data_IF_768520597101
#
_entry.id   IF_768520597101
#
_cell.length_a   1.000
_cell.length_b   1.000
_cell.length_c   1.000
_cell.angle_alpha   90.00
_cell.angle_beta   90.00
_cell.angle_gamma   90.00
#
_symmetry.space_group_name_H-M   'P 1'
#
loop_
_entity.id
_entity.type
_entity.pdbx_description
1 polymer ?
#
# COMPACT_ATOMS: atom_id res chain seq x y z
N UNK A 1 -48.50 14.08 18.43
CA UNK A 1 -48.66 13.38 17.29
C UNK A 1 -47.78 13.80 15.93
N UNK A 2 -48.01 15.33 15.58
CA UNK A 2 -47.55 15.45 14.43
C UNK A 2 -46.08 14.99 14.18
N UNK A 3 -45.15 15.55 15.83
CA UNK A 3 -43.48 15.17 15.49
C UNK A 3 -43.59 13.88 15.84
N UNK A 4 -44.14 12.82 16.14
CA UNK A 4 -44.10 11.22 16.02
C UNK A 4 -44.52 10.57 14.81
N UNK A 5 -45.18 11.80 14.15
CA UNK A 5 -45.70 11.46 12.46
C UNK A 5 -44.16 11.53 11.69
N UNK A 6 -43.67 12.62 11.63
CA UNK A 6 -42.48 13.36 11.52
C UNK A 6 -41.25 12.26 11.22
N UNK A 7 -40.58 12.02 12.81
CA UNK A 7 -40.22 11.07 13.32
C UNK A 7 -39.95 9.56 12.11
N UNK A 8 -41.46 9.22 12.45
CA UNK A 8 -41.08 7.72 11.47
C UNK A 8 -41.13 8.02 10.02
N UNK A 9 -41.87 9.46 9.57
CA UNK A 9 -41.97 9.63 8.16
C UNK A 9 -40.39 10.00 7.50
N UNK A 10 -39.10 10.64 8.44
CA UNK A 10 -37.91 10.93 8.28
C UNK A 10 -37.22 8.78 8.40
N UNK A 11 -37.40 8.50 9.21
CA UNK A 11 -37.26 7.36 9.70
C UNK A 11 -37.70 6.15 8.19
N UNK A 12 -38.62 6.25 8.14
CA UNK A 12 -38.75 5.17 6.94
C UNK A 12 -38.17 6.35 5.23
N UNK A 13 -38.07 7.03 5.31
CA UNK A 13 -37.60 7.99 3.46
C UNK A 13 -35.61 7.72 4.21
N UNK A 14 -35.58 7.83 4.95
CA UNK A 14 -34.06 7.09 5.52
C UNK A 14 -33.12 5.68 5.08
N UNK A 15 -32.95 5.49 4.12
CA UNK A 15 -31.89 4.38 4.05
C UNK A 15 -31.18 3.93 5.05
N UNK A 16 -31.49 2.83 5.71
CA UNK A 16 -30.76 1.94 6.26
C UNK A 16 -29.69 1.08 5.92
N UNK A 17 -28.25 1.34 5.72
CA UNK A 17 -27.57 0.10 5.51
C UNK A 17 -26.64 -1.45 6.71
N UNK A 18 -27.89 -2.29 6.25
CA UNK A 18 -27.29 -4.01 7.20
C UNK A 18 -26.45 -3.98 6.26
N UNK A 19 -25.43 -4.68 7.43
CA UNK A 19 -24.01 -5.96 6.78
C UNK A 19 -24.49 -7.45 7.37
N UNK A 20 -24.15 -7.79 6.17
CA UNK A 20 -24.41 -9.65 6.39
C UNK A 20 -22.90 -9.95 5.72
N UNK A 21 -22.85 -11.27 6.50
CA UNK A 21 -21.38 -11.83 6.33
C UNK A 21 -21.64 -13.33 6.05
N UNK A 22 -20.68 -13.68 5.32
CA UNK A 22 -20.79 -14.90 4.50
C UNK A 22 -19.88 -15.91 3.85
N UNK A 23 -19.43 -17.29 4.01
CA UNK A 23 -18.05 -17.68 3.62
C UNK A 23 -18.22 -18.02 1.97
N UNK A 24 -17.26 -17.56 1.08
CA UNK A 24 -17.29 -17.78 -0.05
C UNK A 24 -16.28 -18.10 -0.97
N UNK A 25 -16.95 -19.32 -0.90
CA UNK A 25 -15.99 -20.68 -1.06
C UNK A 25 -15.52 -20.69 -2.42
N UNK A 26 -16.32 -20.15 -3.44
CA UNK A 26 -16.72 -19.66 -4.72
C UNK A 26 -15.38 -18.64 -5.27
N UNK A 27 -14.19 -18.28 -4.15
CA UNK A 27 -13.85 -16.93 -5.00
C UNK A 27 -13.18 -17.03 -7.00
N UNK A 28 -13.45 -17.36 -7.35
CA UNK A 28 -12.96 -17.27 -8.97
C UNK A 28 -11.86 -15.96 -8.98
N UNK A 29 -11.11 -15.55 -7.96
CA UNK A 29 -10.01 -14.83 -7.98
C UNK A 29 -8.62 -15.06 -7.63
N UNK A 30 -7.96 -15.19 -8.96
CA UNK A 30 -6.60 -16.15 -8.90
C UNK A 30 -5.51 -14.57 -8.27
N UNK A 31 -5.86 -13.34 -8.86
CA UNK A 31 -4.54 -12.45 -8.79
C UNK A 31 -5.50 -11.23 -7.64
N UNK A 32 -4.93 -10.87 -7.18
CA UNK A 32 -5.18 -9.11 -6.04
C UNK A 32 -4.47 -7.98 -7.27
N UNK A 33 -5.34 -7.53 -7.44
CA UNK A 33 -4.27 -5.92 -7.77
C UNK A 33 -4.26 -5.10 -6.32
N UNK A 34 -2.98 -4.47 -6.36
CA UNK A 34 -2.65 -3.94 -5.38
C UNK A 34 -2.59 -2.39 -5.66
N UNK A 35 -3.35 -1.73 -5.36
CA UNK A 35 -2.39 -0.52 -5.98
C UNK A 35 -1.68 0.63 -4.70
N UNK A 36 -0.68 1.13 -5.00
CA UNK A 36 0.06 1.79 -4.42
C UNK A 36 0.44 3.37 -4.42
N UNK A 37 0.62 4.05 -3.80
CA UNK A 37 1.25 5.60 -4.09
C UNK A 37 2.28 5.90 -2.22
N UNK A 38 3.19 5.55 -2.55
CA UNK A 38 3.94 5.42 -1.48
C UNK A 38 5.92 6.39 -1.55
N UNK A 39 5.51 7.64 -0.45
CA UNK A 39 6.77 8.36 -0.47
C UNK A 39 7.94 7.79 0.06
N UNK A 40 8.94 7.86 -0.12
CA UNK A 40 9.89 6.86 0.31
C UNK A 40 11.08 8.26 0.28
N UNK A 41 11.67 8.84 2.09
CA UNK A 41 12.54 10.04 2.11
C UNK A 41 13.98 9.66 1.69
N UNK A 42 14.89 8.95 1.73
CA UNK A 42 16.03 8.72 1.75
C UNK A 42 16.56 7.52 1.11
N UNK A 43 15.75 7.02 0.09
CA UNK A 43 16.49 6.05 -0.65
C UNK A 43 16.13 6.48 -2.20
N UNK A 44 16.58 6.45 -2.77
CA UNK A 44 17.39 7.15 -4.29
C UNK A 44 16.34 5.76 -4.68
N UNK A 45 15.51 6.30 -6.29
CA UNK A 45 14.87 5.45 -6.90
C UNK A 45 15.62 4.43 -7.63
N UNK A 46 16.79 4.89 -7.95
CA UNK A 46 17.27 3.31 -8.84
C UNK A 46 18.02 2.39 -7.54
N UNK A 47 18.04 2.71 -6.44
CA UNK A 47 18.51 1.94 -5.13
C UNK A 47 17.11 0.73 -4.72
N UNK A 48 15.81 1.59 -5.41
CA UNK A 48 14.47 0.66 -4.37
C UNK A 48 13.68 -0.26 -5.29
N UNK A 49 13.87 -1.49 -5.09
CA UNK A 49 13.10 -2.79 -5.77
C UNK A 49 11.73 -3.04 -4.91
N UNK A 50 10.91 -3.74 -5.73
CA UNK A 50 10.07 -4.33 -5.33
C UNK A 50 9.98 -6.00 -5.41
N UNK A 51 9.47 -6.33 -4.29
CA UNK A 51 9.84 -7.66 -4.09
C UNK A 51 8.23 -8.64 -3.65
N UNK A 52 7.78 -9.21 -4.13
CA UNK A 52 6.77 -10.27 -4.07
C UNK A 52 7.26 -11.33 -3.43
N UNK A 53 6.30 -11.70 -2.29
CA UNK A 53 6.41 -13.44 -2.22
C UNK A 53 5.37 -14.08 -1.93
N UNK A 54 5.32 -15.25 -2.32
CA UNK A 54 3.97 -16.01 -2.13
C UNK A 54 3.89 -16.55 -1.19
N UNK A 55 2.83 -17.76 -0.67
CA UNK A 55 2.85 -18.62 0.21
C UNK A 55 3.65 -19.40 1.15
N UNK A 56 4.32 -20.05 -0.56
CA UNK A 56 5.28 -21.11 -0.44
C UNK A 56 6.58 -20.51 -0.14
N UNK A 57 6.87 -18.92 -0.37
CA UNK A 57 7.80 -17.83 0.50
C UNK A 57 8.50 -17.46 -0.82
N UNK A 58 8.33 -18.35 -1.82
CA UNK A 58 9.45 -17.67 -3.09
C UNK A 58 8.87 -16.14 -3.79
N UNK A 59 10.21 -16.13 -3.48
CA UNK A 59 10.60 -14.33 -4.21
C UNK A 59 10.98 -14.17 -5.28
N UNK A 60 10.04 -12.63 -6.01
CA UNK A 60 9.95 -12.63 -7.35
C UNK A 60 9.94 -11.07 -7.62
N UNK A 61 10.93 -10.60 -8.24
CA UNK A 61 11.24 -9.24 -8.83
C UNK A 61 10.24 -9.07 -10.13
N UNK A 62 9.82 -10.22 -10.75
CA UNK A 62 8.64 -9.79 -11.59
C UNK A 62 7.72 -9.36 -11.14
N UNK A 63 7.41 -8.35 -11.41
CA UNK A 63 5.97 -7.56 -11.20
C UNK A 63 4.94 -7.52 -12.37
N UNK A 64 3.82 -8.06 -12.31
CA UNK A 64 2.86 -7.94 -12.98
C UNK A 64 2.36 -6.56 -12.90
N UNK A 65 2.48 -5.47 -13.76
CA UNK A 65 1.52 -4.58 -13.33
C UNK A 65 2.04 -2.99 -14.09
N UNK A 66 1.79 -1.98 -13.61
CA UNK A 66 2.18 -0.74 -14.09
C UNK A 66 2.52 0.18 -12.77
N UNK A 67 3.88 0.45 -12.60
CA UNK A 67 4.26 1.50 -11.62
C UNK A 67 5.24 2.58 -11.96
N UNK A 68 5.28 3.51 -11.77
CA UNK A 68 5.92 4.86 -11.73
C UNK A 68 6.58 4.98 -10.66
N UNK A 69 8.21 5.28 -11.00
CA UNK A 69 8.83 5.57 -10.19
C UNK A 69 9.28 7.59 -10.22
N UNK A 70 8.67 7.98 -8.80
CA UNK A 70 9.49 9.51 -9.40
C UNK A 70 10.31 9.80 -8.15
N UNK A 71 11.17 10.47 -8.98
CA UNK A 71 12.74 10.70 -7.68
C UNK A 71 11.81 12.58 -6.98
N UNK A 72 12.33 11.96 -5.92
CA UNK A 72 11.93 13.22 -4.80
C UNK A 72 13.32 13.94 -4.68
N UNK A 73 12.94 15.30 -4.31
CA UNK A 73 13.91 16.26 -3.63
C UNK A 73 13.58 16.55 -2.08
N UNK A 74 14.46 16.29 -1.21
CA UNK A 74 14.61 16.53 0.38
C UNK A 74 13.17 17.29 0.87
N UNK A 75 12.58 17.61 -0.08
CA UNK A 75 10.95 18.53 0.76
C UNK A 75 9.96 17.97 0.06
N UNK A 76 9.96 16.64 -0.73
CA UNK A 76 9.02 15.50 -1.62
C UNK A 76 8.45 16.59 -2.72
N UNK A 77 9.45 17.24 -3.34
CA UNK A 77 8.88 17.84 -4.65
C UNK A 77 9.64 16.97 -5.92
N UNK A 78 8.39 15.83 -6.67
CA UNK A 78 9.22 15.67 -7.86
C UNK A 78 9.89 16.34 -8.80
N UNK A 79 10.91 15.63 -9.08
CA UNK A 79 12.17 16.49 -9.82
C UNK A 79 11.78 15.40 -11.45
N UNK A 80 11.95 14.43 -11.36
CA UNK A 80 11.62 13.72 -12.23
C UNK A 80 11.18 12.10 -12.24
N UNK A 81 10.17 11.83 -13.73
CA UNK A 81 9.61 10.79 -13.60
C UNK A 81 9.84 9.05 -14.26
N UNK A 82 10.16 8.74 -13.99
CA UNK A 82 9.98 7.14 -14.46
C UNK A 82 9.48 5.96 -14.34
N UNK A 83 8.88 5.04 -15.65
CA UNK A 83 8.61 3.89 -15.31
C UNK A 83 9.66 2.70 -14.22
N UNK A 84 8.76 1.88 -14.09
CA UNK A 84 9.91 1.35 -12.58
C UNK A 84 10.21 -0.02 -13.88
N UNK A 85 11.29 0.07 -13.71
CA UNK A 85 12.19 -0.82 -14.09
C UNK A 85 13.35 -1.41 -13.20
N UNK A 86 13.70 -2.67 -13.78
CA UNK A 86 14.76 -3.03 -12.50
C UNK A 86 16.15 -3.10 -13.55
N UNK A 87 16.80 -2.21 -13.14
CA UNK A 87 18.32 -1.49 -13.96
C UNK A 87 19.65 -1.87 -13.02
N UNK A 88 20.31 -2.37 -14.00
CA UNK A 88 22.03 -2.15 -13.42
C UNK A 88 22.23 -0.51 -12.75
N UNK A 89 22.23 0.09 -11.82
CA UNK A 89 22.66 0.94 -11.63
C UNK A 89 23.79 1.56 -11.46
N UNK A 90 23.97 2.81 -11.74
CA UNK A 90 24.98 3.83 -11.98
C UNK A 90 25.34 3.85 -10.70
N UNK A 91 26.12 3.34 -10.37
CA UNK A 91 27.03 3.73 -8.66
C UNK A 91 27.48 5.32 -9.04
N UNK A 92 28.06 6.17 -9.16
CA UNK A 92 28.24 7.37 -9.27
C UNK A 92 27.06 8.62 -9.05
N UNK A 93 25.98 8.14 -9.83
CA UNK A 93 24.66 8.72 -10.01
C UNK A 93 23.76 8.31 -8.67
N UNK A 94 23.92 7.64 -8.21
CA UNK A 94 23.13 6.78 -6.90
C UNK A 94 24.03 7.40 -6.02
N UNK A 95 25.26 7.78 -5.90
CA UNK A 95 26.06 8.70 -4.65
C UNK A 95 25.54 9.92 -4.41
N UNK A 96 25.51 10.72 -6.05
CA UNK A 96 25.25 11.89 -6.22
C UNK A 96 23.78 12.64 -5.42
N UNK A 97 22.91 11.09 -5.85
CA UNK A 97 21.31 11.25 -5.62
C UNK A 97 21.21 11.24 -4.05
N UNK A 98 21.73 10.60 -3.18
CA UNK A 98 21.97 9.52 -1.98
C UNK A 98 22.84 11.40 -1.17
N UNK A 99 23.44 11.77 -1.81
CA UNK A 99 24.07 13.04 -1.29
C UNK A 99 23.49 14.18 -1.20
N UNK A 100 22.01 14.21 -2.28
CA UNK A 100 21.31 15.17 -2.04
C UNK A 100 20.17 14.91 -1.44
N UNK A 101 20.43 13.77 -0.59
CA UNK A 101 19.16 13.42 0.21
C UNK A 101 17.81 12.98 -0.64
N UNK A 102 18.17 12.64 -2.18
CA UNK A 102 17.02 12.30 -2.50
C UNK A 102 16.05 11.08 -2.54
N UNK A 103 14.84 11.36 -2.02
CA UNK A 103 13.50 9.77 -2.32
C UNK A 103 13.38 9.61 -3.40
N UNK A 104 12.10 8.84 -3.06
CA UNK A 104 11.44 8.24 -4.30
C UNK A 104 9.67 7.65 -4.35
N UNK A 105 9.14 8.15 -4.82
CA UNK A 105 7.68 8.42 -4.72
C UNK A 105 7.29 7.21 -6.00
N UNK A 106 6.54 5.77 -5.18
CA UNK A 106 6.52 4.59 -6.17
C UNK A 106 4.80 5.07 -6.18
N UNK A 107 4.46 4.68 -7.38
CA UNK A 107 2.99 4.89 -7.52
C UNK A 107 2.59 4.20 -8.98
N UNK A 108 1.32 3.42 -8.89
CA UNK A 108 0.85 2.46 -9.61
C UNK A 108 -0.23 1.33 -9.08
N UNK A 109 0.38 0.25 -10.06
CA UNK A 109 -0.39 -1.53 -9.17
C UNK A 109 0.19 -2.44 -9.96
N UNK A 110 -0.11 -3.27 -9.08
CA UNK A 110 0.77 -4.17 -9.22
C UNK A 110 -0.22 -5.59 -9.15
N UNK A 111 0.15 -7.05 -9.49
CA UNK A 111 -0.84 -7.82 -9.43
C UNK A 111 -0.11 -9.04 -8.05
N UNK A 112 -0.72 -9.66 -7.17
CA UNK A 112 -0.35 -10.75 -6.85
C UNK A 112 -1.16 -11.63 -6.09
N UNK A 113 -1.03 -12.67 -6.15
CA UNK A 113 -1.81 -14.30 -6.20
C UNK A 113 -2.71 -13.98 -4.53
N UNK A 114 -3.81 -14.54 -4.99
CA UNK A 114 -5.03 -13.67 -3.97
C UNK A 114 -5.08 -14.64 -2.80
N UNK A 115 -3.67 -15.25 -2.68
CA UNK A 115 -3.59 -15.86 -1.00
C UNK A 115 -2.73 -15.22 -0.53
N UNK A 116 -2.63 -15.14 0.80
CA UNK A 116 -1.52 -15.17 2.19
C UNK A 116 -0.35 -14.92 1.63
N UNK A 117 0.80 -13.77 2.03
CA UNK A 117 1.59 -13.37 0.61
C UNK A 117 2.27 -11.99 1.28
N UNK A 118 3.20 -11.90 0.38
CA UNK A 118 4.07 -10.59 0.91
C UNK A 118 4.42 -9.71 -0.03
N UNK A 119 4.33 -8.15 -0.02
CA UNK A 119 5.53 -7.43 -1.02
C UNK A 119 6.13 -6.69 0.14
N UNK A 120 7.46 -6.56 -0.44
CA UNK A 120 8.61 -6.14 0.18
C UNK A 120 9.44 -4.92 -0.54
N UNK A 121 9.29 -3.64 -0.26
CA UNK A 121 10.25 -2.34 -0.63
C UNK A 121 10.97 -2.12 0.20
N UNK A 122 12.32 -2.67 -0.84
CA UNK A 122 13.50 -2.92 0.00
C UNK A 122 14.99 -2.20 -1.19
N UNK A 123 15.95 -1.67 -0.36
CA UNK A 123 17.16 -1.23 -0.95
C UNK A 123 17.85 -2.77 -1.28
N UNK A 124 17.82 -3.88 -0.57
CA UNK A 124 18.65 -5.15 -0.13
C UNK A 124 18.66 -5.92 -1.61
N UNK A 125 18.04 -5.46 -2.70
CA UNK A 125 18.09 -5.94 -4.25
C UNK A 125 19.93 -5.83 -4.42
N UNK A 126 19.71 -4.37 -4.33
CA UNK A 126 21.68 -3.54 -4.52
C UNK A 126 22.48 -3.59 -3.19
N UNK A 127 22.16 -4.88 -2.47
CA UNK A 127 22.86 -4.73 -1.03
C UNK A 127 24.41 -4.22 -0.92
N UNK A 128 24.96 -4.81 -1.92
CA UNK A 128 26.31 -4.57 -2.21
C UNK A 128 26.82 -2.89 -2.70
N UNK A 129 25.91 -2.36 -3.09
CA UNK A 129 26.30 -1.22 -3.84
C UNK A 129 25.91 0.07 -2.60
N UNK A 130 24.57 -0.40 -2.05
CA UNK A 130 24.12 0.01 -0.70
C UNK A 130 25.09 0.50 0.14
N UNK A 131 25.75 -1.48 0.95
CA UNK A 131 26.54 -0.89 1.78
C UNK A 131 28.02 -0.69 1.37
N UNK A 132 28.08 -0.10 0.15
CA UNK A 132 29.54 0.37 -0.18
C UNK A 132 29.23 2.01 -0.12
N UNK A 133 28.06 2.28 -0.56
CA UNK A 133 27.69 3.77 -0.18
C UNK A 133 27.90 4.11 1.02
N UNK A 134 27.19 3.95 2.15
CA UNK A 134 27.01 3.59 3.56
C UNK A 134 28.53 3.86 4.38
N UNK A 135 29.57 2.84 4.12
CA UNK A 135 30.95 2.68 3.96
C UNK A 135 31.62 4.11 3.91
N UNK A 136 31.24 4.36 2.20
CA UNK A 136 32.28 5.64 1.94
C UNK A 136 31.78 6.89 2.57
N UNK A 137 30.57 6.71 3.52
CA UNK A 137 30.51 7.88 4.53
C UNK A 137 29.69 8.80 3.93
N UNK A 138 28.71 8.89 5.33
CA UNK A 138 27.48 10.37 5.08
C UNK A 138 26.24 9.96 4.55
N UNK A 139 25.96 8.81 4.24
CA UNK A 139 24.51 8.34 3.70
C UNK A 139 23.50 7.81 4.59
N UNK A 140 22.61 8.94 4.71
CA UNK A 140 21.39 8.65 5.67
C UNK A 140 20.49 7.78 4.82
N UNK A 141 20.66 6.31 4.32
CA UNK A 141 20.07 5.66 4.30
C UNK A 141 19.02 5.31 5.16
N UNK A 142 17.67 5.77 4.93
CA UNK A 142 16.58 4.92 6.66
C UNK A 142 15.39 4.53 5.42
N UNK A 143 14.04 3.88 6.49
CA UNK A 143 13.15 3.43 5.41
C UNK A 143 11.88 4.92 5.88
N UNK A 144 12.61 5.78 6.15
CA UNK A 144 10.96 6.66 6.77
C UNK A 144 10.15 7.15 5.51
N UNK A 145 8.81 6.60 5.58
CA UNK A 145 8.30 6.94 4.36
C UNK A 145 7.39 7.92 4.46
N UNK A 146 6.05 7.73 3.76
CA UNK A 146 4.40 8.12 3.65
C UNK A 146 3.83 7.41 3.30
N UNK A 147 2.69 6.87 3.10
CA UNK A 147 1.90 6.31 2.64
C UNK A 147 0.98 7.02 1.83
N UNK A 148 0.40 7.33 0.65
CA UNK A 148 -0.31 8.49 0.31
C UNK A 148 -1.44 7.89 -0.08
N UNK A 149 -1.92 6.22 -0.13
CA UNK A 149 -2.54 5.66 -0.59
C UNK A 149 -2.13 4.22 -0.76
N UNK A 150 -2.88 3.04 -0.10
CA UNK A 150 -2.92 1.77 -0.49
C UNK A 150 -4.43 0.79 -0.55
N UNK A 151 -4.40 0.54 -1.51
CA UNK A 151 -5.76 -0.52 -1.83
C UNK A 151 -6.10 -1.56 -2.49
N UNK A 152 -6.69 -2.20 -2.30
CA UNK A 152 -6.81 -3.69 -3.20
C UNK A 152 -8.25 -3.44 -4.32
N UNK A 153 -7.86 -4.05 -5.19
CA UNK A 153 -9.16 -3.91 -6.48
C UNK A 153 -9.24 -2.97 -7.12
N UNK A 154 -10.50 -2.81 -8.22
CA UNK A 154 -10.42 -2.03 -9.03
C UNK A 154 -10.36 -0.78 -8.12
N UNK A 155 -10.18 0.38 -8.35
CA UNK A 155 -10.29 2.08 -7.01
C UNK A 155 -11.44 2.70 -8.24
N UNK A 156 -12.17 2.43 -9.03
CA UNK A 156 -13.34 3.20 -9.89
C UNK A 156 -14.14 3.54 -8.94
N UNK A 157 -14.82 2.70 -8.25
CA UNK A 157 -16.25 2.42 -6.95
C UNK A 157 -15.97 3.73 -5.90
N UNK A 158 -14.93 4.60 -5.79
CA UNK A 158 -14.88 5.10 -4.52
C UNK A 158 -15.53 5.93 -4.03
N UNK A 159 -16.14 6.95 -5.10
CA UNK A 159 -16.89 7.77 -4.81
C UNK A 159 -18.52 7.21 -4.75
N UNK A 160 -18.98 6.85 -5.74
CA UNK A 160 -20.02 5.92 -5.31
C UNK A 160 -20.19 4.95 -3.95
N UNK A 161 -19.12 4.06 -3.63
CA UNK A 161 -19.50 3.68 -2.22
C UNK A 161 -19.34 4.75 -0.93
N UNK A 162 -18.78 5.99 -1.19
CA UNK A 162 -18.92 6.94 -0.28
C UNK A 162 -19.94 7.66 -0.24
N UNK A 163 -20.70 8.12 -1.59
CA UNK A 163 -22.15 8.67 -1.65
C UNK A 163 -23.13 7.88 -0.99
N UNK A 164 -23.39 6.55 -1.36
CA UNK A 164 -24.75 5.67 -1.05
C UNK A 164 -24.53 4.59 0.55
N UNK A 165 -22.92 4.49 1.04
CA UNK A 165 -22.86 3.87 2.24
C UNK A 165 -22.09 4.79 3.33
N UNK A 166 -21.27 5.82 2.85
CA UNK A 166 -21.07 7.00 3.85
C UNK A 166 -19.65 6.67 4.15
N UNK A 167 -19.23 8.08 4.53
CA UNK A 167 -17.23 8.02 4.62
C UNK A 167 -16.60 7.17 4.97
N UNK A 168 -17.63 6.45 6.75
CA UNK A 168 -17.09 5.71 7.35
C UNK A 168 -16.84 4.12 7.03
N UNK A 169 -17.70 3.89 5.99
CA UNK A 169 -17.45 2.57 5.20
C UNK A 169 -16.39 2.62 4.43
N UNK A 170 -16.83 3.63 3.44
CA UNK A 170 -15.46 4.01 1.99
C UNK A 170 -14.22 3.97 2.95
N UNK A 171 -13.58 4.71 4.37
CA UNK A 171 -12.31 4.51 5.05
C UNK A 171 -12.03 3.50 5.14
N UNK A 172 -12.70 2.39 5.00
CA UNK A 172 -11.75 1.14 5.57
C UNK A 172 -11.35 0.70 4.75
N UNK A 173 -12.14 0.75 2.99
CA UNK A 173 -10.99 0.48 1.56
C UNK A 173 -9.39 1.43 1.70
N UNK A 174 -9.46 2.14 2.78
CA UNK A 174 -8.13 3.46 2.49
C UNK A 174 -7.32 3.80 3.91
N UNK A 175 -7.54 2.13 4.58
CA UNK A 175 -6.80 1.94 6.32
C UNK A 175 -5.72 2.66 6.37
N UNK A 176 -4.39 2.86 5.38
CA UNK A 176 -2.93 3.03 5.62
C UNK A 176 -3.00 4.78 5.08
N UNK A 177 -4.03 5.25 4.47
CA UNK A 177 -3.93 6.70 4.01
C UNK A 177 -3.18 7.61 4.21
N UNK A 178 -2.36 8.48 4.04
CA UNK A 178 -1.65 9.43 5.00
C UNK A 178 -1.02 9.25 5.98
N UNK A 179 -0.42 7.60 5.77
CA UNK A 179 0.08 7.56 7.34
C UNK A 179 1.55 7.86 6.89
N UNK A 180 2.44 8.32 7.84
CA UNK A 180 3.62 8.92 7.79
C UNK A 180 4.34 7.84 9.11
N UNK A 181 5.59 7.31 8.69
CA UNK A 181 6.72 7.20 9.64
C UNK A 181 7.51 7.65 9.56
N UNK A 182 8.12 8.19 10.83
CA UNK A 182 9.03 9.15 10.78
C UNK A 182 10.22 8.29 10.99
N UNK A 183 11.54 8.82 10.81
CA UNK A 183 13.09 8.07 10.63
C UNK A 183 13.57 7.77 12.59
N UNK A 184 13.38 6.44 12.76
CA UNK A 184 14.03 6.43 14.31
C UNK A 184 15.12 5.76 14.53
N UNK A 185 16.04 5.76 15.59
CA UNK A 185 17.29 5.36 15.53
C UNK A 185 17.26 3.98 15.59
N UNK A 186 18.17 3.29 14.55
CA UNK A 186 18.50 1.93 14.61
C UNK A 186 16.78 1.31 13.81
N UNK A 187 15.79 1.82 13.47
CA UNK A 187 14.75 1.28 12.56
C UNK A 187 15.17 0.82 11.30
N UNK A 188 15.92 -0.51 11.15
CA UNK A 188 16.10 -1.09 9.70
C UNK A 188 14.72 -1.81 8.92
N UNK A 189 13.53 -1.95 9.61
CA UNK A 189 12.48 -2.27 9.04
C UNK A 189 11.24 -2.29 9.40
N UNK A 190 9.66 -1.58 8.56
CA UNK A 190 8.86 -1.46 9.30
C UNK A 190 7.94 -2.25 8.45
N UNK A 191 6.87 -3.04 9.36
CA UNK A 191 6.04 -3.99 8.90
C UNK A 191 4.82 -4.22 9.47
N UNK A 192 4.22 -3.93 8.22
CA UNK A 192 2.70 -4.21 8.10
C UNK A 192 1.92 -5.30 7.88
N UNK A 193 1.28 -5.48 8.56
CA UNK A 193 0.08 -6.60 8.42
C UNK A 193 -1.54 -6.59 8.53
N UNK A 194 -1.90 -6.82 7.11
CA UNK A 194 -2.93 -6.77 6.35
C UNK A 194 -3.91 -7.34 6.31
N UNK A 195 -4.72 -7.53 7.08
CA UNK A 195 -6.31 -8.29 6.68
C UNK A 195 -6.98 -7.51 6.22
N UNK A 196 -7.48 -8.29 4.90
CA UNK A 196 -8.22 -7.92 3.88
C UNK A 196 -9.16 -8.87 3.62
N UNK A 197 -10.40 -7.97 4.00
CA UNK A 197 -11.45 -8.38 3.14
C UNK A 197 -12.59 -8.27 2.27
N UNK A 198 -12.64 -9.09 1.40
CA UNK A 198 -13.77 -9.25 0.51
C UNK A 198 -15.15 -8.42 0.49
N UNK A 199 -15.79 -7.73 0.09
CA UNK A 199 -16.92 -6.76 0.25
C UNK A 199 -17.99 -6.30 -0.87
N UNK A 200 -18.79 -6.75 -1.19
CA UNK A 200 -19.59 -6.14 -1.95
C UNK A 200 -20.57 -5.08 -1.00
N UNK A 201 -20.59 -3.91 -2.53
CA UNK A 201 -21.63 -3.15 -2.39
C UNK A 201 -23.14 -3.05 -2.93
N UNK A 202 -24.29 -3.49 -2.48
CA UNK A 202 -25.19 -3.36 -3.51
C UNK A 202 -26.12 -2.48 -3.24
N UNK A 203 -26.50 -1.95 -4.28
CA UNK A 203 -27.28 -0.49 -4.61
C UNK A 203 -28.88 -0.88 -5.71
N UNK A 204 -29.60 -0.72 -5.57
CA UNK A 204 -30.70 -0.93 -6.57
C UNK A 204 -30.33 -0.67 -8.22
N UNK A 205 -29.09 0.15 -8.04
CA UNK A 205 -28.61 0.31 -9.63
C UNK A 205 -27.31 -0.73 -9.76
N UNK A 206 -26.41 -1.04 -9.53
CA UNK A 206 -25.02 -1.64 -9.28
C UNK A 206 -24.74 -2.48 -8.36
N UNK A 207 -24.12 -3.51 -8.53
CA UNK A 207 -22.89 -4.70 -7.57
C UNK A 207 -21.78 -3.83 -7.62
N UNK A 208 -21.00 -3.54 -6.87
CA UNK A 208 -19.46 -2.94 -6.89
C UNK A 208 -18.74 -3.58 -5.95
N UNK A 209 -18.08 -4.57 -6.48
CA UNK A 209 -16.67 -5.16 -5.79
C UNK A 209 -15.78 -4.74 -5.00
N UNK A 210 -15.24 -4.56 -3.92
CA UNK A 210 -13.99 -3.94 -3.26
C UNK A 210 -13.29 -4.59 -2.14
N UNK A 211 -12.98 -4.12 -1.57
CA UNK A 211 -12.25 -4.58 -0.62
C UNK A 211 -12.00 -3.53 1.04
N UNK A 212 -12.26 -4.14 1.96
CA UNK A 212 -11.32 -3.35 2.89
C UNK A 212 -10.35 -4.21 3.64
N UNK A 213 -9.66 -3.10 4.00
CA UNK A 213 -8.92 -3.86 5.15
C UNK A 213 -8.33 -3.17 6.46
N UNK A 214 -7.87 -4.11 7.23
CA UNK A 214 -7.48 -3.61 8.73
C UNK A 214 -5.61 -3.79 9.03
N UNK A 215 -5.32 -2.99 9.25
CA UNK A 215 -3.59 -2.58 9.55
C UNK A 215 -3.49 -3.11 10.98
N UNK A 216 -2.17 -3.49 10.93
CA UNK A 216 -1.24 -3.73 12.57
C UNK A 216 0.12 -3.30 11.61
N UNK A 217 1.02 -2.63 12.48
CA UNK A 217 2.17 -1.84 12.15
C UNK A 217 3.37 -1.53 13.13
N UNK A 218 4.35 -2.31 12.81
CA UNK A 218 5.34 -2.22 14.05
C UNK A 218 6.89 -2.24 13.32
N UNK A 219 7.99 -1.29 13.86
CA UNK A 219 9.26 -0.76 13.49
C UNK A 219 10.11 -2.43 14.13
N UNK A 220 10.69 -2.90 13.18
CA UNK A 220 12.12 -3.55 13.72
C UNK A 220 13.00 -2.73 14.01
N UNK A 221 14.06 -3.09 14.92
CA UNK A 221 15.18 -2.39 15.24
C UNK A 221 16.82 -3.44 14.79
N UNK A 222 17.13 -3.01 13.85
CA UNK A 222 18.37 -3.54 13.52
C UNK A 222 19.72 -2.86 13.32
N UNK A 223 20.74 -3.48 13.58
CA UNK A 223 22.07 -2.30 13.32
C UNK A 223 22.27 -2.43 12.15
N UNK A 224 22.29 -3.62 11.31
CA UNK A 224 23.26 -3.77 10.10
C UNK A 224 22.25 -4.15 8.95
N UNK A 225 21.18 -4.50 9.14
CA UNK A 225 19.61 -4.66 7.84
C UNK A 225 19.31 -3.49 7.33
N UNK A 226 19.51 -3.72 5.63
CA UNK A 226 18.71 -2.68 4.76
C UNK A 226 17.35 -2.25 4.97
N UNK A 227 17.33 -0.90 4.71
CA UNK A 227 16.17 -0.18 5.27
C UNK A 227 14.75 -0.70 4.47
N UNK A 228 13.86 -1.68 4.93
CA UNK A 228 12.63 -2.17 3.91
C UNK A 228 11.74 -1.80 4.50
N UNK A 229 10.46 -1.57 3.46
CA UNK A 229 9.11 -1.74 4.40
C UNK A 229 8.58 -2.81 3.90
N UNK A 230 8.44 -4.10 4.71
CA UNK A 230 7.08 -5.30 4.51
C UNK A 230 5.98 -5.18 4.74
N UNK A 231 5.28 -5.54 4.18
CA UNK A 231 3.60 -5.29 3.49
C UNK A 231 3.29 -6.80 3.94
N UNK A 232 3.03 -7.77 4.48
CA UNK A 232 2.42 -8.94 4.62
C UNK A 232 0.62 -8.70 4.40
N UNK A 233 0.12 -9.58 4.00
CA UNK A 233 -1.29 -10.00 3.33
C UNK A 233 -2.18 -10.75 4.24
N UNK A 234 -3.28 -11.21 4.33
CA UNK A 234 -3.71 -12.33 4.40
C UNK A 234 -5.00 -12.05 3.88
N UNK A 235 -5.81 -12.91 3.03
CA UNK A 235 -7.23 -12.21 2.49
C UNK A 235 -8.15 -13.76 3.19
N UNK A 236 -9.01 -12.57 3.87
CA UNK A 236 -10.54 -13.23 4.74
C UNK A 236 -10.91 -14.06 4.29
N UNK A 237 -11.49 -15.32 4.60
CA UNK A 237 -12.76 -16.46 4.20
C UNK A 237 -14.05 -16.02 3.96
N UNK A 238 -14.12 -14.77 4.73
CA UNK A 238 -15.34 -14.16 5.17
C UNK A 238 -15.57 -12.94 3.91
N UNK A 239 -16.84 -12.54 3.23
CA UNK A 239 -17.25 -11.82 2.52
C UNK A 239 -18.07 -10.83 3.05
N UNK A 240 -17.95 -9.42 2.74
CA UNK A 240 -18.71 -8.53 3.75
C UNK A 240 -19.82 -7.68 2.56
N UNK A 241 -21.15 -7.85 2.81
CA UNK A 241 -21.66 -7.35 2.00
C UNK A 241 -22.71 -6.14 2.74
N UNK A 242 -23.12 -5.07 1.91
CA UNK A 242 -23.56 -3.89 2.32
C UNK A 242 -24.62 -3.51 1.28
#
# INVERSE_FOLDING_TARGET
MALLFLNELINYLTYKTSSIMYVDVNRGVDKLKVNIDIDISHIPCDLLSILTSDALGERSTDIKGEITKSRLDKKGKILDTNKYEVKEPNFEKMKLEAKNEEGCNLQGYFFVDAVPGSFLLTSAYYGNIVQRLIMEGDLKINAEHKINQISFGETNNRYDIWSNFGKNIAKLSYSLNNVKKNYEKYTSMYQYYLKIVPTKYITFKNVMNDYQYTYNSYAERGIHEMPSMHFRYDLSPITVEY
#
